data_IF_320543286819
#
_entry.id   IF_320543286819
#
_cell.length_a   1.000
_cell.length_b   1.000
_cell.length_c   1.000
_cell.angle_alpha   90.00
_cell.angle_beta   90.00
_cell.angle_gamma   90.00
#
_symmetry.space_group_name_H-M   'P 1'
#
loop_
_entity.id
_entity.type
_entity.pdbx_description
1 polymer ?
#
# COMPACT_ATOMS: atom_id res chain seq x y z
N UNK A 1 9.01 -28.71 -17.32
CA UNK A 1 8.04 -28.17 -16.35
C UNK A 1 7.20 -29.16 -16.37
N UNK A 2 6.69 -29.28 -15.33
CA UNK A 2 5.74 -30.01 -15.04
C UNK A 2 4.39 -29.06 -14.97
N UNK A 3 3.50 -29.29 -15.79
CA UNK A 3 2.27 -28.60 -16.14
C UNK A 3 1.44 -28.19 -14.30
N UNK A 4 2.01 -27.60 -14.05
CA UNK A 4 1.33 -27.40 -12.49
C UNK A 4 -0.56 -27.04 -13.29
N UNK A 5 -1.46 -27.57 -11.90
CA UNK A 5 -3.15 -27.20 -12.41
C UNK A 5 -3.23 -25.43 -12.87
N UNK A 6 -4.73 -25.17 -13.24
CA UNK A 6 -4.61 -24.58 -13.64
C UNK A 6 -5.07 -23.38 -12.43
N UNK A 7 -4.73 -23.71 -10.99
CA UNK A 7 -5.57 -23.43 -9.59
C UNK A 7 -3.93 -23.45 -8.97
N UNK A 8 -3.39 -24.28 -9.47
CA UNK A 8 -2.09 -24.38 -8.49
C UNK A 8 -0.63 -23.29 -8.73
N UNK A 9 0.09 -23.00 -7.33
CA UNK A 9 1.11 -22.06 -7.48
C UNK A 9 2.15 -22.69 -8.08
N UNK A 10 3.13 -22.35 -8.98
CA UNK A 10 4.20 -22.43 -9.41
C UNK A 10 4.77 -22.66 -8.08
N UNK A 11 5.69 -23.71 -8.17
CA UNK A 11 6.55 -24.52 -6.37
C UNK A 11 7.35 -23.18 -6.17
N UNK A 12 7.99 -22.38 -7.00
CA UNK A 12 9.14 -20.97 -6.68
C UNK A 12 8.03 -20.44 -6.04
N UNK A 13 6.72 -20.06 -6.36
CA UNK A 13 5.57 -19.16 -5.39
C UNK A 13 4.99 -20.15 -4.23
N UNK A 14 5.17 -21.09 -4.35
CA UNK A 14 5.13 -22.23 -3.14
C UNK A 14 5.70 -21.55 -1.90
N UNK A 15 7.08 -21.94 -1.90
CA UNK A 15 8.41 -21.67 -1.30
C UNK A 15 8.55 -20.19 -0.89
N UNK A 16 8.25 -19.74 -1.86
CA UNK A 16 8.43 -17.87 -1.46
C UNK A 16 7.32 -17.33 -0.65
N UNK A 17 5.95 -17.92 -0.68
CA UNK A 17 4.77 -17.94 0.53
C UNK A 17 5.27 -18.61 1.82
N UNK A 18 5.88 -19.47 1.84
CA UNK A 18 5.88 -20.58 2.98
C UNK A 18 7.32 -19.58 3.91
N UNK A 19 7.94 -19.14 2.84
CA UNK A 19 8.92 -18.59 3.62
C UNK A 19 8.41 -17.64 4.43
N UNK A 20 8.33 -16.64 3.32
CA UNK A 20 7.35 -15.77 4.42
C UNK A 20 6.39 -15.72 5.41
N UNK A 21 5.63 -16.85 4.89
CA UNK A 21 4.83 -17.06 6.06
C UNK A 21 5.42 -17.33 7.13
N UNK A 22 6.38 -17.97 7.28
CA UNK A 22 6.98 -18.51 8.56
C UNK A 22 8.09 -16.67 9.32
N UNK A 23 8.39 -16.10 8.23
CA UNK A 23 9.01 -14.64 8.75
C UNK A 23 7.82 -14.25 9.02
N UNK A 24 6.89 -13.93 9.30
CA UNK A 24 5.25 -13.36 9.80
C UNK A 24 5.91 -14.21 11.07
N UNK A 25 5.63 -15.57 11.65
CA UNK A 25 5.06 -16.11 12.43
C UNK A 25 6.01 -15.83 13.20
N UNK A 26 7.51 -16.74 12.95
CA UNK A 26 8.30 -16.11 13.84
C UNK A 26 8.86 -15.01 14.47
N UNK A 27 9.14 -13.84 13.33
CA UNK A 27 9.64 -13.34 13.77
C UNK A 27 8.91 -11.39 13.72
N UNK A 28 8.17 -11.18 12.97
CA UNK A 28 7.33 -10.04 12.59
C UNK A 28 5.99 -10.36 13.52
N UNK A 29 5.13 -10.89 13.89
CA UNK A 29 4.40 -10.89 14.89
C UNK A 29 4.57 -11.12 16.20
N UNK A 30 5.53 -11.93 16.64
CA UNK A 30 6.77 -11.67 18.11
C UNK A 30 6.65 -10.27 18.07
N UNK A 31 7.24 -9.71 17.00
CA UNK A 31 7.83 -7.97 17.18
C UNK A 31 7.07 -7.34 17.30
N UNK A 32 5.55 -7.22 16.69
CA UNK A 32 4.76 -6.78 17.22
C UNK A 32 4.00 -6.87 18.38
N UNK A 33 3.53 -8.06 19.06
CA UNK A 33 3.34 -7.98 20.18
C UNK A 33 3.70 -7.50 21.54
N UNK A 34 5.42 -6.95 21.20
CA UNK A 34 5.46 -6.22 22.06
C UNK A 34 5.45 -4.66 21.96
N UNK A 35 4.59 -4.46 21.12
CA UNK A 35 3.97 -2.40 20.79
C UNK A 35 2.54 -2.54 21.64
N UNK A 36 2.24 -1.26 21.95
CA UNK A 36 1.30 -0.90 22.85
C UNK A 36 0.01 -1.23 21.49
N UNK A 37 -1.52 -1.52 21.96
CA UNK A 37 -2.45 -2.29 20.84
C UNK A 37 -2.88 -1.41 19.95
N UNK A 38 -2.82 0.25 20.02
CA UNK A 38 -2.55 1.31 19.11
C UNK A 38 -1.71 1.56 18.32
N UNK A 39 -0.75 1.09 18.66
CA UNK A 39 0.61 1.20 17.78
C UNK A 39 0.52 0.94 16.24
N UNK A 40 0.73 1.59 15.14
CA UNK A 40 0.38 1.50 13.65
C UNK A 40 2.47 2.11 13.43
N UNK A 41 3.39 2.12 13.96
CA UNK A 41 4.74 2.53 13.62
C UNK A 41 5.49 1.02 14.84
N UNK A 42 6.09 0.55 13.98
CA UNK A 42 7.18 -0.20 14.95
C UNK A 42 8.79 0.74 14.91
N UNK A 43 8.47 0.72 15.90
CA UNK A 43 10.41 1.32 16.44
C UNK A 43 11.78 0.76 15.30
N UNK A 44 12.75 1.81 15.45
CA UNK A 44 13.39 1.63 14.56
C UNK A 44 14.33 0.19 14.82
N UNK A 45 14.66 0.05 15.84
CA UNK A 45 15.37 -0.59 17.10
C UNK A 45 14.92 -2.79 16.54
N UNK A 46 13.15 -2.78 16.40
CA UNK A 46 12.64 -3.55 15.83
C UNK A 46 12.42 -4.01 14.65
N UNK A 47 12.41 -2.52 13.63
CA UNK A 47 12.14 -2.74 12.21
C UNK A 47 13.52 -3.32 11.25
N UNK A 48 14.93 -2.48 11.49
CA UNK A 48 16.25 -2.57 11.14
C UNK A 48 16.66 -4.21 10.80
N UNK A 49 16.68 -4.98 12.07
CA UNK A 49 16.49 -6.39 11.98
C UNK A 49 15.87 -6.93 11.10
N UNK A 50 14.29 -6.65 10.82
CA UNK A 50 13.19 -7.49 9.95
C UNK A 50 13.75 -7.03 8.75
N UNK A 51 14.18 -5.64 8.44
CA UNK A 51 14.74 -5.23 7.28
C UNK A 51 15.46 -6.19 6.58
N UNK A 52 16.43 -5.99 7.19
CA UNK A 52 17.77 -6.45 6.60
C UNK A 52 17.44 -7.95 6.61
N UNK A 53 17.20 -8.99 7.36
CA UNK A 53 16.60 -10.37 6.65
C UNK A 53 16.06 -10.58 6.20
N UNK A 54 14.77 -9.44 5.79
CA UNK A 54 13.79 -9.17 4.03
C UNK A 54 14.31 -9.14 3.22
N UNK A 55 15.32 -8.32 3.24
CA UNK A 55 16.56 -7.86 1.80
C UNK A 55 17.64 -8.50 1.54
N UNK A 56 18.12 -9.65 2.50
CA UNK A 56 19.24 -10.24 2.17
C UNK A 56 19.24 -11.43 1.97
N UNK A 57 18.30 -12.32 3.02
CA UNK A 57 17.41 -13.46 2.99
C UNK A 57 16.70 -13.77 2.48
N UNK A 58 15.13 -13.26 2.69
CA UNK A 58 14.34 -13.32 1.70
C UNK A 58 14.49 -12.90 0.03
N UNK A 59 15.00 -11.97 -0.01
CA UNK A 59 15.22 -11.06 -1.55
C UNK A 59 13.84 -10.75 -1.14
N UNK A 60 12.80 -9.84 -0.74
CA UNK A 60 11.81 -9.41 -0.38
C UNK A 60 12.30 -8.17 0.04
N UNK A 61 12.37 -6.67 -0.95
CA UNK A 61 12.79 -5.36 -0.57
C UNK A 61 12.31 -4.77 -1.56
N UNK A 62 11.20 -3.63 -1.21
CA UNK A 62 10.63 -2.65 -2.07
C UNK A 62 10.26 -3.70 -3.42
N UNK A 63 9.01 -4.61 -3.42
CA UNK A 63 8.78 -5.71 -3.99
C UNK A 63 8.47 -5.02 -5.29
N UNK A 64 7.68 -3.79 -6.05
CA UNK A 64 7.33 -3.19 -7.22
C UNK A 64 8.40 -2.39 -7.71
N UNK A 65 9.44 -1.99 -7.02
CA UNK A 65 10.49 -1.47 -7.71
C UNK A 65 11.76 -1.99 -8.31
N UNK A 66 11.97 -1.88 -9.79
CA UNK A 66 13.05 -2.31 -10.65
C UNK A 66 14.26 -2.39 -9.90
N UNK A 67 15.12 -3.57 -10.40
CA UNK A 67 16.17 -4.05 -9.63
C UNK A 67 17.45 -3.08 -10.08
N UNK A 68 17.64 -2.58 -10.88
CA UNK A 68 18.07 -1.34 -11.43
C UNK A 68 17.76 -0.03 -10.02
N UNK A 69 17.20 -0.21 -9.51
CA UNK A 69 17.09 0.50 -8.64
C UNK A 69 17.20 0.46 -6.75
N UNK A 70 17.50 -1.16 -6.85
CA UNK A 70 17.44 -1.63 -5.48
C UNK A 70 16.40 -1.90 -5.19
N UNK A 71 15.23 -2.56 -5.58
CA UNK A 71 13.99 -3.38 -4.73
C UNK A 71 14.26 -4.63 -5.70
N UNK A 72 13.44 -5.44 -4.93
CA UNK A 72 13.17 -6.54 -5.96
C UNK A 72 12.27 -7.42 -7.43
N UNK A 73 11.80 -6.52 -7.75
CA UNK A 73 10.80 -6.13 -9.16
C UNK A 73 10.62 -7.76 -9.42
N UNK A 74 9.59 -8.02 -8.06
CA UNK A 74 8.93 -9.21 -8.05
C UNK A 74 7.63 -8.81 -8.90
N UNK A 75 7.27 -10.14 -9.79
CA UNK A 75 6.47 -9.89 -10.95
C UNK A 75 4.73 -10.17 -9.55
N UNK A 76 3.53 -9.57 -10.39
CA UNK A 76 2.53 -9.05 -10.03
C UNK A 76 1.94 -10.02 -8.92
N UNK A 77 2.17 -12.03 -9.80
CA UNK A 77 1.36 -12.44 -9.06
C UNK A 77 2.74 -12.97 -7.47
N UNK A 78 3.77 -12.42 -7.61
CA UNK A 78 4.65 -13.09 -6.21
C UNK A 78 3.93 -11.82 -5.20
N UNK A 79 3.88 -10.87 -6.15
CA UNK A 79 3.65 -9.89 -4.74
C UNK A 79 2.40 -9.96 -4.25
N UNK A 80 1.17 -10.38 -4.94
CA UNK A 80 -0.17 -11.06 -4.43
C UNK A 80 0.28 -12.06 -3.26
N UNK A 81 0.60 -13.05 -3.70
CA UNK A 81 1.37 -14.22 -2.88
C UNK A 81 2.17 -13.96 -1.47
N UNK A 82 3.20 -12.49 -1.41
CA UNK A 82 4.03 -12.04 -0.49
C UNK A 82 2.78 -11.10 0.67
N UNK A 83 2.13 -10.14 -0.47
CA UNK A 83 0.89 -9.20 0.68
C UNK A 83 -0.01 -9.80 0.92
N UNK A 84 -0.71 -11.10 0.97
CA UNK A 84 -2.06 -12.04 1.51
C UNK A 84 -0.62 -12.68 2.77
N UNK A 85 0.57 -12.97 2.72
CA UNK A 85 0.76 -13.20 3.90
C UNK A 85 1.29 -12.10 4.91
N UNK A 86 2.09 -11.38 4.30
CA UNK A 86 2.64 -9.95 4.86
C UNK A 86 1.37 -8.81 5.98
N UNK A 87 0.03 -9.55 4.95
CA UNK A 87 -1.31 -8.95 6.34
C UNK A 87 -1.94 -9.62 7.49
N UNK A 88 -0.59 -10.66 7.40
CA UNK A 88 -1.66 -11.35 8.45
C UNK A 88 -0.80 -10.75 10.40
N UNK A 89 -0.92 -9.58 10.15
CA UNK A 89 -0.55 -9.37 11.25
C UNK A 89 -1.50 -8.12 11.52
N UNK A 90 -1.12 -7.64 13.03
CA UNK A 90 -1.98 -6.67 13.69
C UNK A 90 -2.31 -4.98 12.77
N UNK A 91 -1.03 -4.97 12.45
CA UNK A 91 -0.82 -4.00 11.62
C UNK A 91 -1.35 -3.76 10.29
N UNK A 92 -1.54 -5.28 9.75
CA UNK A 92 -1.16 -5.90 8.11
C UNK A 92 -2.18 -4.86 7.44
N UNK A 93 -3.20 -4.12 7.57
CA UNK A 93 -4.33 -3.57 7.11
C UNK A 93 -4.07 -2.47 6.84
N UNK A 94 -2.43 -1.86 7.11
CA UNK A 94 -1.90 -0.37 6.90
C UNK A 94 -0.57 -0.52 6.45
N UNK A 95 0.21 -1.46 7.84
CA UNK A 95 1.16 -1.30 7.34
C UNK A 95 2.02 -2.94 7.59
N UNK A 96 1.87 -3.67 6.12
CA UNK A 96 1.69 -5.01 5.60
C UNK A 96 3.54 -5.87 6.02
N UNK A 97 3.34 -6.97 6.90
CA UNK A 97 4.66 -7.08 7.62
C UNK A 97 5.49 -5.76 8.58
N UNK A 98 4.79 -4.68 8.99
CA UNK A 98 5.03 -3.70 9.63
C UNK A 98 6.23 -2.93 9.17
N UNK A 99 6.23 -2.96 8.00
CA UNK A 99 6.99 -2.18 7.16
C UNK A 99 8.81 -3.02 7.24
N UNK A 100 8.92 -4.21 7.16
CA UNK A 100 9.78 -5.65 7.09
C UNK A 100 10.29 -5.57 5.68
N UNK A 101 9.55 -4.87 4.78
CA UNK A 101 9.51 -5.28 3.35
C UNK A 101 10.36 -3.73 2.42
N UNK A 102 10.50 -2.80 3.03
CA UNK A 102 10.76 -1.43 2.56
C UNK A 102 9.46 -0.96 2.31
N UNK A 103 10.15 0.60 2.23
CA UNK A 103 8.84 1.79 1.28
C UNK A 103 9.31 1.35 -0.35
N UNK A 104 8.09 0.97 -1.14
CA UNK A 104 8.21 1.43 -2.24
C UNK A 104 7.56 2.22 -2.63
N UNK A 105 8.13 3.19 -3.79
CA UNK A 105 7.94 4.46 -4.27
C UNK A 105 6.01 4.54 -4.76
N UNK A 106 5.93 5.25 -5.43
CA UNK A 106 4.36 5.53 -6.29
C UNK A 106 5.35 4.66 -7.72
N UNK A 107 4.71 3.33 -8.29
CA UNK A 107 5.23 2.63 -9.36
C UNK A 107 5.87 3.76 -10.37
N UNK A 108 4.34 4.42 -10.87
CA UNK A 108 4.21 5.35 -11.54
C UNK A 108 5.63 6.40 -11.92
N UNK A 109 6.43 6.81 -10.43
CA UNK A 109 7.78 7.44 -10.82
C UNK A 109 8.58 6.53 -11.93
N UNK A 110 8.90 5.54 -11.95
CA UNK A 110 9.76 5.18 -12.98
C UNK A 110 9.61 5.10 -14.30
N UNK A 111 8.16 6.05 -14.45
CA UNK A 111 7.96 6.14 -16.31
C UNK A 111 8.74 8.13 -16.41
N UNK A 112 8.91 8.12 -15.22
CA UNK A 112 9.40 9.73 -15.08
C UNK A 112 10.91 10.04 -15.78
N UNK A 113 11.55 11.17 -15.79
CA UNK A 113 13.00 11.60 -16.45
C UNK A 113 13.65 10.63 -15.00
N UNK A 114 15.41 10.69 -15.52
CA UNK A 114 15.90 10.51 -14.91
C UNK A 114 16.31 11.04 -13.61
N UNK A 115 16.12 12.38 -13.73
CA UNK A 115 16.21 13.24 -12.68
C UNK A 115 14.99 13.16 -11.37
N UNK A 116 14.06 12.97 -12.44
CA UNK A 116 12.95 12.45 -11.02
C UNK A 116 12.44 11.42 -10.52
N UNK A 117 13.28 9.97 -10.99
CA UNK A 117 13.75 9.11 -10.56
C UNK A 117 14.82 9.48 -9.50
N UNK A 118 15.79 9.50 -9.54
CA UNK A 118 16.88 9.97 -8.94
C UNK A 118 16.56 10.67 -7.76
N UNK A 119 15.92 11.78 -8.13
CA UNK A 119 15.33 12.81 -6.53
C UNK A 119 14.23 12.28 -5.84
N UNK A 120 13.24 11.31 -6.33
CA UNK A 120 11.77 10.88 -5.64
C UNK A 120 11.86 9.45 -5.17
N UNK A 121 12.37 8.26 -6.78
CA UNK A 121 12.46 6.80 -6.48
C UNK A 121 13.02 6.36 -5.78
N UNK A 122 14.57 6.78 -6.07
CA UNK A 122 16.08 6.37 -5.34
C UNK A 122 16.09 6.61 -4.13
N UNK A 123 16.06 7.94 -3.71
CA UNK A 123 15.64 8.27 -2.25
C UNK A 123 14.66 7.66 -1.67
N UNK A 124 13.54 7.90 -2.26
CA UNK A 124 12.78 6.79 -1.37
C UNK A 124 13.13 5.31 -0.60
N UNK A 125 13.62 4.91 -1.66
CA UNK A 125 14.30 3.43 -1.70
C UNK A 125 15.32 3.32 -0.50
N UNK A 126 16.08 4.37 -0.55
CA UNK A 126 17.61 4.57 0.41
C UNK A 126 17.32 4.94 1.69
N UNK A 127 16.46 5.95 1.50
CA UNK A 127 16.31 6.32 2.38
C UNK A 127 15.12 6.05 3.82
N UNK A 128 13.82 5.39 2.93
CA UNK A 128 12.90 4.82 3.55
C UNK A 128 11.93 6.46 3.53
N UNK A 129 12.09 6.87 2.51
CA UNK A 129 11.06 8.11 2.34
C UNK A 129 9.61 8.39 2.27
N UNK A 130 8.65 8.57 2.54
CA UNK A 130 7.59 8.63 1.83
C UNK A 130 7.08 9.02 1.37
N UNK A 131 6.03 8.89 0.05
CA UNK A 131 5.34 9.38 -0.70
C UNK A 131 3.99 8.96 -0.67
N UNK A 132 3.00 10.12 -0.75
CA UNK A 132 1.22 9.94 -1.20
C UNK A 132 1.13 9.92 -3.02
N UNK A 133 -0.18 9.41 -2.89
CA UNK A 133 -1.06 9.35 -4.34
C UNK A 133 -2.10 10.44 -4.03
N UNK A 134 -2.25 11.53 -4.96
CA UNK A 134 -3.48 12.58 -4.49
C UNK A 134 -4.52 12.50 -5.69
N UNK A 135 -5.30 11.26 -5.66
CA UNK A 135 -6.91 11.20 -6.69
C UNK A 135 -7.90 12.26 -6.35
N UNK A 136 -8.26 11.60 -5.52
CA UNK A 136 -9.32 11.78 -4.75
C UNK A 136 -10.10 12.99 -4.48
N UNK A 137 -11.50 13.70 -4.51
CA UNK A 137 -11.54 15.01 -4.21
C UNK A 137 -12.79 14.52 -3.21
N UNK A 138 -13.12 15.67 -2.19
CA UNK A 138 -14.56 16.22 -1.44
C UNK A 138 -15.43 16.04 -2.63
N UNK A 139 -15.45 16.37 -3.94
CA UNK A 139 -16.66 15.94 -4.55
C UNK A 139 -16.56 14.63 -5.37
N UNK A 140 -15.45 13.29 -5.44
CA UNK A 140 -16.02 12.43 -5.77
C UNK A 140 -14.37 11.24 -5.91
N UNK A 141 -14.47 10.53 -5.82
CA UNK A 141 -13.23 9.52 -6.27
C UNK A 141 -13.48 8.11 -6.92
N UNK A 142 -14.61 7.41 -6.94
CA UNK A 142 -15.02 6.62 -7.60
C UNK A 142 -14.70 6.87 -9.19
N UNK A 143 -15.15 7.88 -9.78
CA UNK A 143 -14.62 8.15 -11.05
C UNK A 143 -13.89 9.45 -11.08
N UNK A 144 -12.48 8.98 -11.13
CA UNK A 144 -11.58 10.20 -11.16
C UNK A 144 -10.99 11.01 -12.45
N UNK A 145 -11.92 10.45 -13.23
CA UNK A 145 -11.81 10.91 -14.59
C UNK A 145 -12.60 12.17 -14.50
N UNK A 146 -13.66 12.42 -14.14
CA UNK A 146 -14.68 13.02 -14.27
C UNK A 146 -14.60 14.10 -12.66
N UNK A 147 -14.32 13.83 -11.83
CA UNK A 147 -14.36 13.74 -10.69
C UNK A 147 -13.38 14.76 -9.90
N UNK A 148 -12.09 14.79 -10.87
CA UNK A 148 -10.80 15.50 -10.66
C UNK A 148 -11.25 17.10 -10.94
N UNK A 149 -11.13 18.20 -10.39
CA UNK A 149 -11.79 19.59 -10.25
C UNK A 149 -10.44 20.43 -9.74
N UNK A 150 -9.11 19.65 -9.37
CA UNK A 150 -7.93 20.29 -8.35
C UNK A 150 -7.39 21.17 -10.13
N UNK A 151 -7.13 22.34 -9.94
CA UNK A 151 -6.93 23.09 -11.30
C UNK A 151 -5.25 23.09 -11.11
N UNK A 152 -4.25 23.19 -12.78
CA UNK A 152 -2.91 23.75 -12.29
C UNK A 152 -2.86 24.43 -13.94
N UNK A 153 -2.79 26.00 -13.76
CA UNK A 153 -2.62 26.49 -14.38
C UNK A 153 -0.95 26.84 -14.91
N UNK A 154 -0.66 26.93 -15.75
CA UNK A 154 1.14 27.53 -15.90
C UNK A 154 1.21 29.25 -16.32
N UNK A 155 1.95 28.93 -15.69
CA UNK A 155 2.17 30.41 -15.77
C UNK A 155 3.74 31.07 -15.56
N UNK A 156 4.41 31.15 -16.77
CA UNK A 156 5.85 30.99 -16.91
C UNK A 156 6.64 29.68 -16.97
N UNK A 157 7.53 28.94 -15.73
CA UNK A 157 7.63 28.30 -15.87
C UNK A 157 8.06 27.15 -15.06
N UNK A 158 6.54 27.42 -14.49
CA UNK A 158 5.56 26.89 -13.03
C UNK A 158 4.56 26.55 -13.40
N UNK A 159 4.18 25.11 -13.10
CA UNK A 159 2.30 25.03 -12.58
C UNK A 159 1.74 26.03 -11.53
N UNK A 160 0.76 26.31 -11.22
CA UNK A 160 -0.12 26.80 -10.19
C UNK A 160 -0.91 25.93 -10.24
N UNK A 161 -0.95 25.50 -8.76
CA UNK A 161 -2.20 24.30 -8.17
C UNK A 161 -3.11 24.82 -7.12
N UNK A 162 -4.07 24.37 -7.95
CA UNK A 162 -5.41 25.23 -6.91
C UNK A 162 -6.67 23.90 -6.53
N UNK A 163 -6.79 23.44 -4.88
CA UNK A 163 -7.77 22.74 -4.65
C UNK A 163 -7.85 21.88 -3.86
N UNK A 164 -8.30 20.94 -3.36
CA UNK A 164 -8.12 19.42 -2.32
C UNK A 164 -8.36 18.70 -2.62
N UNK A 165 -7.54 17.83 -2.11
CA UNK A 165 -7.45 16.60 -1.91
C UNK A 165 -8.03 15.28 -1.35
N UNK A 166 -9.01 14.72 -0.88
CA UNK A 166 -9.16 13.97 0.41
C UNK A 166 -8.85 12.54 0.43
N UNK A 167 -9.20 12.12 1.44
CA UNK A 167 -8.68 10.95 1.79
C UNK A 167 -6.95 10.26 1.32
N UNK A 168 -6.35 11.26 1.42
CA UNK A 168 -4.84 10.98 0.98
C UNK A 168 -4.36 10.25 1.89
N UNK A 169 -3.56 8.69 1.94
CA UNK A 169 -2.95 8.26 2.76
C UNK A 169 -1.85 8.40 2.75
N UNK A 170 -1.49 8.79 4.21
CA UNK A 170 0.12 9.05 4.56
C UNK A 170 0.34 11.00 4.05
N UNK A 171 -0.05 11.09 3.90
CA UNK A 171 0.51 12.37 2.81
C UNK A 171 1.07 13.90 4.20
N UNK A 172 0.50 13.24 5.45
CA UNK A 172 0.70 14.02 6.85
C UNK A 172 2.47 13.61 6.63
N UNK A 173 3.09 12.45 7.04
CA UNK A 173 4.11 11.68 7.07
C UNK A 173 5.29 11.32 5.60
N UNK A 174 4.59 12.11 4.38
CA UNK A 174 4.86 12.38 3.30
C UNK A 174 6.15 13.21 3.35
N UNK A 175 7.32 13.10 2.80
CA UNK A 175 7.95 14.37 2.04
C UNK A 175 7.55 14.53 0.63
N UNK A 176 7.02 13.75 -0.18
CA UNK A 176 6.54 14.09 -1.20
C UNK A 176 5.24 13.45 -1.73
N UNK A 177 5.08 13.54 -2.77
CA UNK A 177 3.52 13.34 -3.68
C UNK A 177 3.17 13.06 -4.91
N UNK A 178 2.67 12.52 -5.55
CA UNK A 178 2.21 12.59 -7.13
C UNK A 178 1.14 13.15 -6.92
N UNK A 179 0.34 14.46 -7.53
CA UNK A 179 -0.94 14.48 -7.70
C UNK A 179 -1.54 15.24 -8.90
N UNK A 180 -2.59 14.71 -9.12
CA UNK A 180 -3.49 14.72 -10.36
C UNK A 180 -4.22 15.83 -10.37
N UNK A 181 -3.84 16.68 -11.40
CA UNK A 181 -4.90 17.93 -11.40
C UNK A 181 -5.28 18.39 -13.19
N UNK A 182 -6.18 19.01 -12.98
CA UNK A 182 -6.68 19.82 -14.55
C UNK A 182 -6.13 20.61 -14.93
N UNK A 183 -5.19 20.84 -15.92
CA UNK A 183 -5.14 22.26 -16.98
C UNK A 183 -6.16 21.76 -18.12
N UNK A 184 -6.21 22.83 -18.86
CA UNK A 184 -6.87 23.11 -20.06
C UNK A 184 -6.33 21.89 -21.40
N UNK A 185 -5.66 21.09 -21.40
CA UNK A 185 -5.02 20.02 -21.98
C UNK A 185 -5.80 18.85 -21.31
N UNK A 186 -6.39 18.74 -19.92
CA UNK A 186 -6.91 17.65 -19.90
C UNK A 186 -6.32 16.88 -18.20
N UNK A 187 -6.34 15.95 -17.71
CA UNK A 187 -5.69 15.59 -16.35
C UNK A 187 -4.52 15.15 -16.49
N UNK A 188 -3.42 16.45 -16.05
CA UNK A 188 -2.31 16.13 -15.96
C UNK A 188 -1.52 15.69 -14.24
N UNK A 189 -0.44 14.73 -14.29
CA UNK A 189 0.03 14.41 -13.64
C UNK A 189 1.49 15.21 -13.08
N UNK A 190 1.59 15.50 -11.42
CA UNK A 190 2.37 16.37 -11.29
C UNK A 190 3.04 15.57 -9.93
N UNK A 191 4.82 15.72 -9.91
CA UNK A 191 5.39 15.44 -8.72
C UNK A 191 5.19 17.18 -7.65
N UNK A 192 4.73 16.49 -6.13
CA UNK A 192 4.97 18.12 -5.41
C UNK A 192 5.88 17.50 -4.12
N UNK A 193 7.01 18.26 -3.70
CA UNK A 193 7.52 18.14 -2.21
C UNK A 193 6.64 18.73 -1.50
N UNK A 194 6.70 17.88 0.00
CA UNK A 194 5.36 18.75 0.76
C UNK A 194 5.69 20.13 1.29
N UNK A 195 7.04 20.29 1.40
CA UNK A 195 7.47 21.74 1.89
C UNK A 195 7.04 22.51 0.81
N UNK A 196 6.77 22.71 -0.49
CA UNK A 196 6.03 23.37 -1.24
C UNK A 196 5.33 24.39 -0.66
N UNK A 197 5.47 25.81 -0.77
CA UNK A 197 4.81 26.89 -0.97
C UNK A 197 3.17 26.74 -1.26
N UNK A 198 2.10 26.76 -0.07
CA UNK A 198 0.68 26.59 -0.45
C UNK A 198 0.61 25.25 -0.52
N UNK A 199 1.03 24.29 0.07
CA UNK A 199 0.64 22.59 0.22
C UNK A 199 0.39 22.64 1.75
N UNK A 200 -0.75 22.52 2.32
CA UNK A 200 -1.21 22.00 3.47
C UNK A 200 -2.00 20.53 3.91
N UNK A 201 -1.37 20.06 4.48
CA UNK A 201 -2.02 18.85 4.86
C UNK A 201 -3.04 18.50 6.47
N UNK A 202 -3.95 18.43 6.44
CA UNK A 202 -4.29 18.32 7.33
C UNK A 202 -5.12 16.41 8.01
N UNK A 203 -4.65 15.87 9.08
CA UNK A 203 -5.31 14.59 9.34
C UNK A 203 -6.69 14.56 9.36
N UNK A 204 -7.02 13.42 8.60
CA UNK A 204 -8.94 12.92 8.48
C UNK A 204 -9.04 12.18 9.91
N UNK A 205 -9.08 12.37 10.73
CA UNK A 205 -9.58 10.98 11.74
C UNK A 205 -10.19 10.28 11.50
N UNK A 206 -10.13 8.82 11.25
CA UNK A 206 -11.05 7.61 10.92
C UNK A 206 -10.70 6.46 12.37
N UNK A 207 -11.50 5.71 12.51
CA UNK A 207 -11.97 4.72 13.64
C UNK A 207 -10.55 3.74 13.68
N UNK A 208 -9.22 4.18 13.22
CA UNK A 208 -7.96 3.53 13.53
C UNK A 208 -7.24 4.41 13.27
N UNK A 209 -6.11 4.21 14.15
CA UNK A 209 -5.00 5.51 14.42
C UNK A 209 -4.06 5.61 13.24
N UNK A 210 -4.52 5.07 11.89
CA UNK A 210 -3.64 5.71 10.94
C UNK A 210 -4.31 6.42 9.69
N UNK A 211 -4.32 7.89 10.24
CA UNK A 211 -5.39 8.20 9.02
C UNK A 211 -5.03 9.08 8.30
N UNK A 212 -5.88 8.88 7.15
CA UNK A 212 -5.74 9.54 5.95
C UNK A 212 -5.65 11.15 6.16
N UNK A 213 -4.92 11.97 5.22
CA UNK A 213 -5.06 13.14 5.12
C UNK A 213 -5.93 13.46 3.96
N UNK A 214 -6.36 15.23 4.39
CA UNK A 214 -6.91 16.15 3.80
C UNK A 214 -5.80 16.78 2.71
N UNK A 215 -5.64 17.12 1.39
CA UNK A 215 -3.91 18.04 1.20
C UNK A 215 -4.92 19.14 0.66
N UNK A 216 -4.71 19.86 0.96
CA UNK A 216 -4.99 21.56 -0.11
C UNK A 216 -3.99 22.11 -0.69
N UNK A 217 -4.15 22.80 -2.03
CA UNK A 217 -3.23 23.38 -3.00
C UNK A 217 -3.63 24.81 -3.00
N UNK A 218 -3.29 26.09 -2.18
CA UNK A 218 -3.44 27.26 -2.59
C UNK A 218 -2.46 27.80 -2.84
N UNK A 219 -2.11 28.19 -4.42
CA UNK A 219 -1.56 29.44 -5.51
C UNK A 219 -0.14 28.23 -5.39
N UNK A 220 0.17 27.03 -5.01
CA UNK A 220 1.37 26.05 -5.12
C UNK A 220 1.69 25.86 -6.22
N UNK A 221 3.20 26.48 -6.12
CA UNK A 221 4.04 26.70 -7.52
C UNK A 221 4.71 25.42 -7.86
N UNK A 222 4.66 24.84 -8.38
CA UNK A 222 5.26 23.64 -9.23
C UNK A 222 6.16 24.01 -10.51
N UNK A 223 7.35 23.15 -10.45
CA UNK A 223 7.90 24.05 -11.64
C UNK A 223 7.57 22.46 -12.58
N UNK A 224 7.65 23.24 -14.14
CA UNK A 224 7.63 22.53 -15.20
C UNK A 224 8.90 21.16 -14.95
N UNK A 225 9.50 21.12 -14.50
CA UNK A 225 10.20 19.53 -14.69
C UNK A 225 10.02 18.77 -13.74
N UNK A 226 8.60 18.90 -13.00
CA UNK A 226 7.86 18.14 -12.03
C UNK A 226 6.78 17.56 -12.63
N UNK A 227 6.74 17.57 -14.12
CA UNK A 227 5.45 17.75 -14.40
C UNK A 227 5.99 16.07 -14.93
N UNK A 228 4.77 14.72 -14.21
CA UNK A 228 5.21 13.17 -14.68
C UNK A 228 4.56 12.94 -15.89
N UNK A 229 5.26 12.64 -16.81
CA UNK A 229 5.13 12.65 -18.61
C UNK A 229 4.51 13.69 -18.99
N UNK A 230 3.30 13.35 -20.00
CA UNK A 230 2.86 14.86 -20.57
C UNK A 230 1.59 15.36 -20.07
N UNK A 231 1.90 16.66 -20.45
CA UNK A 231 0.21 17.05 -19.99
C UNK A 231 -0.75 16.82 -20.61
N UNK A 232 -1.95 16.80 -20.09
CA UNK A 232 -3.33 16.10 -20.50
C UNK A 232 -2.89 13.95 -19.97
N UNK A 233 -2.11 13.44 -19.91
CA UNK A 233 -1.75 12.46 -20.29
C UNK A 233 -1.55 11.82 -18.99
N UNK A 234 -2.20 12.68 -17.49
CA UNK A 234 -2.11 11.82 -16.31
C UNK A 234 -2.95 11.31 -15.83
N UNK A 235 -4.24 10.90 -16.60
CA UNK A 235 -5.10 9.87 -16.39
C UNK A 235 -4.84 8.46 -16.67
N UNK A 236 -3.92 8.81 -17.55
CA UNK A 236 -3.50 6.89 -18.28
C UNK A 236 -2.56 6.43 -16.87
N UNK A 237 -1.49 7.60 -16.63
CA UNK A 237 -0.98 7.18 -15.41
C UNK A 237 -1.30 6.78 -14.30
N UNK A 238 -2.72 7.57 -13.71
CA UNK A 238 -3.39 7.10 -12.70
C UNK A 238 -3.75 5.74 -12.57
N UNK A 239 -4.62 5.67 -13.68
CA UNK A 239 -5.04 4.09 -14.51
C UNK A 239 -3.51 3.26 -14.28
N UNK A 240 -2.33 3.61 -14.68
CA UNK A 240 -1.20 2.37 -14.56
C UNK A 240 -1.18 2.08 -12.67
N UNK A 241 -1.00 3.11 -12.21
CA UNK A 241 -0.92 2.90 -10.60
C UNK A 241 -2.11 2.79 -10.00
N UNK A 242 -3.33 2.57 -10.50
CA UNK A 242 -4.51 2.01 -9.77
C UNK A 242 -4.19 0.62 -10.28
N UNK A 243 -4.38 0.32 -11.01
CA UNK A 243 -4.51 -1.65 -11.86
C UNK A 243 -3.72 -2.37 -11.41
N UNK A 244 -2.45 -2.01 -11.03
CA UNK A 244 -1.02 -2.31 -10.48
C UNK A 244 -1.67 -2.20 -8.86
N UNK A 245 -2.05 -1.61 -7.78
CA UNK A 245 -1.98 -1.77 -6.63
C UNK A 245 -3.28 -2.56 -6.47
N UNK A 246 -4.22 -2.75 -7.55
CA UNK A 246 -5.51 -3.39 -6.97
C UNK A 246 -5.05 -5.05 -6.52
N UNK A 247 -4.33 -5.95 -7.46
CA UNK A 247 -3.96 -6.83 -7.16
C UNK A 247 -3.50 -7.45 -5.56
N UNK A 248 -2.52 -6.72 -5.29
CA UNK A 248 -1.53 -6.55 -4.08
C UNK A 248 -2.59 -6.57 -2.77
N UNK A 249 -3.64 -5.58 -2.73
CA UNK A 249 -4.36 -4.89 -2.44
C UNK A 249 -5.56 -5.88 -2.27
N UNK A 250 -6.06 -6.89 -3.46
CA UNK A 250 -7.30 -7.81 -2.98
C UNK A 250 -6.64 -8.94 -2.41
N UNK A 251 -5.13 -9.46 -2.27
CA UNK A 251 -4.67 -10.56 -1.90
C UNK A 251 -4.46 -10.11 -0.80
N UNK A 252 -3.84 -8.74 -0.29
CA UNK A 252 -4.14 -8.06 1.64
C UNK A 252 -5.26 -8.57 2.61
N UNK A 253 -6.49 -7.83 1.49
CA UNK A 253 -7.78 -8.37 2.42
C UNK A 253 -7.93 -9.92 2.67
N UNK A 254 -7.35 -10.48 1.81
CA UNK A 254 -7.78 -12.33 1.91
C UNK A 254 -6.97 -11.92 3.37
N UNK A 255 -5.73 -12.10 2.96
CA UNK A 255 -4.63 -12.18 4.20
C UNK A 255 -5.57 -12.21 5.63
N UNK A 256 -6.01 -10.53 5.91
CA UNK A 256 -6.35 -9.95 6.85
C UNK A 256 -7.87 -10.93 7.15
N UNK A 257 -8.67 -11.42 6.50
CA UNK A 257 -9.22 -12.36 6.55
C UNK A 257 -9.45 -13.84 7.21
N UNK A 258 -7.90 -14.30 6.64
CA UNK A 258 -7.62 -15.50 7.01
C UNK A 258 -7.11 -15.26 8.36
N UNK A 259 -6.75 -14.54 8.61
CA UNK A 259 -6.06 -13.98 9.93
C UNK A 259 -6.81 -14.39 10.88
N UNK A 260 -7.81 -13.00 10.57
CA UNK A 260 -9.27 -12.95 11.28
C UNK A 260 -9.97 -14.26 11.84
N UNK A 261 -10.22 -15.11 10.65
CA UNK A 261 -10.65 -16.43 10.99
C UNK A 261 -10.20 -17.25 11.72
N UNK A 262 -8.71 -17.03 11.63
CA UNK A 262 -7.59 -18.22 12.29
C UNK A 262 -8.19 -17.95 13.86
N UNK A 263 -8.03 -16.35 14.14
CA UNK A 263 -8.56 -16.01 15.63
C UNK A 263 -9.70 -16.57 16.12
N UNK A 264 -10.73 -16.48 15.24
CA UNK A 264 -11.79 -16.67 15.92
C UNK A 264 -12.30 -18.35 16.29
N UNK A 265 -11.68 -18.82 15.19
CA UNK A 265 -11.57 -20.83 15.42
C UNK A 265 -10.65 -20.48 16.29
N UNK A 266 -9.79 -20.22 16.89
CA UNK A 266 -9.04 -20.45 18.10
C UNK A 266 -9.78 -19.97 19.35
N UNK A 267 -10.67 -18.62 19.49
CA UNK A 267 -11.09 -18.37 20.37
C UNK A 267 -12.44 -19.47 20.80
N UNK A 268 -13.28 -19.44 19.10
CA UNK A 268 -14.00 -20.43 19.53
C UNK A 268 -14.35 -22.37 20.20
N UNK A 269 -12.44 -22.32 20.24
CA UNK A 269 -11.82 -23.25 20.86
C UNK A 269 -12.19 -23.71 22.14
N UNK A 270 -11.66 -22.34 22.66
CA UNK A 270 -11.60 -21.90 24.16
C UNK A 270 -12.23 -21.51 24.65
N UNK A 271 -13.58 -20.77 24.51
CA UNK A 271 -14.79 -20.13 24.85
C UNK A 271 -15.81 -21.27 24.92
N UNK A 272 -16.00 -21.25 26.62
CA UNK A 272 -17.22 -22.19 26.91
C UNK A 272 -18.13 -21.33 27.09
N UNK A 273 -19.50 -21.55 27.02
CA UNK A 273 -20.77 -21.27 26.96
C UNK A 273 -21.82 -21.94 27.27
N UNK A 274 -22.71 -22.18 28.77
CA UNK A 274 -23.56 -23.31 29.03
C UNK A 274 -22.97 -24.86 28.80
N UNK A 275 -21.30 -24.89 29.35
CA UNK A 275 -20.81 -25.88 29.74
C UNK A 275 -19.99 -26.67 28.52
N UNK A 276 -19.81 -25.98 27.47
CA UNK A 276 -19.99 -26.36 25.87
C UNK A 276 -19.05 -25.50 25.24
N UNK A 277 -18.08 -25.67 24.38
CA UNK A 277 -17.23 -24.69 24.10
C UNK A 277 -18.10 -24.41 22.65
N UNK A 278 -17.65 -22.89 22.41
CA UNK A 278 -18.41 -22.32 21.34
C UNK A 278 -18.43 -23.64 19.93
N UNK A 279 -17.17 -23.72 19.89
CA UNK A 279 -16.47 -24.41 18.47
C UNK A 279 -17.23 -25.80 18.60
N UNK A 280 -18.05 -26.35 19.23
CA UNK A 280 -19.00 -27.50 19.22
C UNK A 280 -20.60 -26.87 19.14
N UNK A 281 -20.78 -25.79 18.92
CA UNK A 281 -21.96 -24.96 18.50
C UNK A 281 -22.52 -25.03 17.20
N UNK A 282 -23.46 -25.92 16.64
CA UNK A 282 -23.49 -26.11 14.79
C UNK A 282 -23.75 -24.79 14.08
N UNK A 283 -24.06 -23.57 15.00
CA UNK A 283 -24.36 -22.45 14.16
C UNK A 283 -22.97 -21.95 14.12
N UNK A 284 -21.79 -21.64 15.05
CA UNK A 284 -20.57 -21.34 14.96
C UNK A 284 -20.01 -22.38 14.08
N UNK A 285 -20.03 -23.66 14.12
CA UNK A 285 -19.29 -23.82 12.72
C UNK A 285 -19.95 -24.07 11.84
N UNK A 286 -20.95 -23.23 11.16
CA UNK A 286 -21.77 -22.87 9.95
C UNK A 286 -21.06 -21.31 9.56
N UNK A 287 -20.93 -20.73 10.83
CA UNK A 287 -20.46 -19.33 10.47
C UNK A 287 -18.75 -19.53 9.70
N UNK A 288 -17.95 -20.36 10.28
CA UNK A 288 -16.75 -21.03 10.07
C UNK A 288 -16.58 -21.04 8.98
N UNK A 289 -17.05 -21.85 8.36
CA UNK A 289 -17.25 -22.96 7.07
C UNK A 289 -17.62 -21.61 6.26
N UNK A 290 -18.83 -21.35 6.54
CA UNK A 290 -19.06 -20.15 5.15
C UNK A 290 -17.98 -19.35 5.17
N UNK A 291 -17.30 -18.18 5.59
CA UNK A 291 -16.04 -17.70 6.06
C UNK A 291 -15.02 -18.48 5.15
N UNK A 292 -14.15 -19.85 5.20
CA UNK A 292 -13.76 -19.98 4.74
C UNK A 292 -13.44 -20.41 3.06
N UNK A 293 -14.98 -20.75 2.87
CA UNK A 293 -15.80 -20.78 1.63
C UNK A 293 -15.44 -19.45 0.99
N UNK A 294 -15.72 -17.90 1.77
CA UNK A 294 -15.54 -16.63 1.61
C UNK A 294 -14.14 -16.23 0.54
N UNK A 295 -13.46 -16.97 1.78
CA UNK A 295 -12.20 -16.57 1.71
C UNK A 295 -11.59 -17.32 0.91
N UNK A 296 -11.47 -18.54 0.55
CA UNK A 296 -10.87 -19.06 -0.34
C UNK A 296 -11.04 -18.75 -1.90
N UNK A 297 -12.86 -18.45 -2.32
CA UNK A 297 -13.20 -18.07 -3.43
C UNK A 297 -12.54 -16.88 -4.52
N UNK A 298 -12.19 -16.02 -3.42
CA UNK A 298 -11.28 -14.78 -4.38
C UNK A 298 -10.06 -15.00 -4.08
N UNK A 299 -9.22 -16.02 -3.45
CA UNK A 299 -7.82 -16.53 -4.02
C UNK A 299 -7.54 -17.45 -5.37
N UNK A 300 -8.77 -17.72 -5.68
CA UNK A 300 -8.57 -18.32 -7.14
C UNK A 300 -8.45 -17.61 -8.19
#
# INVERSE_FOLDING_TARGET
MEETGAWELPPELVLLRDNIKKFMREEVCPAEETLEHDSYRMPNELLEPLQKKAKEELGVWCMNTPKEYGGSELSLLAQAVVAEEAAQCRMGAYVPACGAFGVDPPNVIFDGSKLQIDKYGTRTIEQGLKAFVAISEPGGGADPARAIQCKAELKGNQYVLNGTKLWITGAEAAEWGIVFARTDNGITCFIVDKEMEGIETRPVPVIRSYSPSEVNFVDCKVPVENLLGEEGKGFAICQKWLVHMRIPYSANVIGIAQRALELAIDWAKQRETFRTKLADKQAVQWMIADSEVEITAPRL
#
